data_IF_528630646892
#
_entry.id   IF_528630646892
#
_cell.length_a   1.000
_cell.length_b   1.000
_cell.length_c   1.000
_cell.angle_alpha   90.00
_cell.angle_beta   90.00
_cell.angle_gamma   90.00
#
_symmetry.space_group_name_H-M   'P 1'
#
loop_
_entity.id
_entity.type
_entity.pdbx_description
1 polymer ?
#
# COMPACT_ATOMS: atom_id res chain seq x y z
N UNK A 1 41.75 27.11 7.22
CA UNK A 1 41.76 28.08 8.50
C UNK A 1 41.77 27.09 9.75
N UNK A 2 42.43 27.52 10.96
CA UNK A 2 42.70 26.69 12.08
C UNK A 2 41.53 26.14 11.97
N UNK A 3 40.44 26.24 12.40
CA UNK A 3 39.37 25.05 12.77
C UNK A 3 39.22 24.40 12.13
N UNK A 4 39.34 24.13 10.51
CA UNK A 4 39.85 23.18 9.69
C UNK A 4 40.99 22.05 10.14
N UNK A 5 42.14 22.87 10.31
CA UNK A 5 43.34 21.97 10.91
C UNK A 5 42.93 21.27 11.27
N UNK A 6 41.99 21.83 13.12
CA UNK A 6 41.97 21.09 14.27
C UNK A 6 41.05 20.17 13.71
N UNK A 7 40.05 20.04 12.98
CA UNK A 7 39.03 19.22 12.71
C UNK A 7 40.02 18.03 11.43
N UNK A 8 40.52 18.10 11.04
CA UNK A 8 41.99 17.01 10.42
C UNK A 8 42.85 16.34 11.33
N UNK A 9 42.85 17.02 12.25
CA UNK A 9 44.12 16.94 13.41
C UNK A 9 43.68 15.87 13.88
N UNK A 10 42.20 16.14 14.49
CA UNK A 10 41.39 15.50 15.43
C UNK A 10 40.75 14.48 15.35
N UNK A 11 40.51 13.98 14.02
CA UNK A 11 39.70 12.90 12.92
C UNK A 11 40.77 11.78 12.19
N UNK A 12 40.40 10.55 12.20
CA UNK A 12 41.02 10.20 11.10
C UNK A 12 40.27 9.38 10.05
N UNK A 13 38.99 10.08 9.92
CA UNK A 13 37.99 9.84 9.08
C UNK A 13 38.04 10.67 7.44
N UNK A 14 38.09 9.79 6.36
CA UNK A 14 38.01 10.50 4.78
C UNK A 14 36.44 10.60 4.30
N UNK A 15 35.45 10.16 4.90
CA UNK A 15 34.67 10.32 4.55
C UNK A 15 33.41 10.68 5.19
N UNK A 16 32.80 11.92 5.00
CA UNK A 16 31.85 12.33 5.91
C UNK A 16 30.34 12.18 5.89
N UNK A 17 29.43 11.28 6.10
CA UNK A 17 27.92 11.38 5.42
C UNK A 17 27.35 11.96 6.03
N UNK A 18 26.42 12.78 5.69
CA UNK A 18 25.49 13.59 5.90
C UNK A 18 23.57 13.59 5.47
N UNK A 19 23.13 13.12 6.64
CA UNK A 19 22.04 12.30 5.89
C UNK A 19 20.50 13.40 6.76
N UNK A 20 19.50 13.16 6.21
CA UNK A 20 18.33 13.98 7.05
C UNK A 20 18.51 15.56 6.02
N UNK A 21 19.00 16.09 5.20
CA UNK A 21 19.23 17.29 4.98
C UNK A 21 18.08 18.10 3.98
N UNK A 22 17.05 17.27 3.53
CA UNK A 22 15.60 17.00 3.15
C UNK A 22 15.09 18.11 4.16
N UNK A 23 15.05 17.92 5.34
CA UNK A 23 14.29 18.56 6.67
C UNK A 23 14.66 19.86 6.87
N UNK A 24 15.43 20.62 6.35
CA UNK A 24 15.70 22.03 6.04
C UNK A 24 14.84 22.75 4.98
N UNK A 25 14.36 21.98 4.18
CA UNK A 25 13.48 22.25 3.16
C UNK A 25 14.16 23.75 2.16
N UNK A 26 15.25 23.55 2.50
CA UNK A 26 16.59 24.68 1.37
C UNK A 26 17.61 23.96 1.15
N UNK A 27 18.00 24.12 -0.50
CA UNK A 27 18.95 24.08 -1.01
C UNK A 27 20.42 24.56 -0.47
N UNK A 28 19.99 25.75 0.11
CA UNK A 28 21.16 26.98 0.26
C UNK A 28 22.64 26.09 1.38
N UNK A 29 22.00 25.05 2.17
CA UNK A 29 22.52 24.37 2.87
C UNK A 29 23.66 23.76 2.05
N UNK A 30 23.03 22.76 1.15
CA UNK A 30 24.15 22.34 0.13
C UNK A 30 25.80 23.29 -0.55
N UNK A 31 25.49 24.79 -0.42
CA UNK A 31 25.85 25.67 -0.83
C UNK A 31 26.92 25.73 0.02
N UNK A 32 26.75 25.64 1.56
CA UNK A 32 27.60 26.34 2.89
C UNK A 32 28.14 25.07 3.15
N UNK A 33 27.56 23.24 2.70
CA UNK A 33 28.31 22.41 3.27
C UNK A 33 29.43 22.48 1.90
N UNK A 34 29.01 22.79 0.67
CA UNK A 34 30.78 22.99 -0.62
C UNK A 34 31.55 23.62 -0.35
N UNK A 35 31.31 25.02 0.08
CA UNK A 35 32.24 25.83 0.55
C UNK A 35 33.27 25.14 1.97
N UNK A 36 32.03 24.33 3.13
CA UNK A 36 33.14 23.90 3.92
C UNK A 36 33.84 22.44 3.36
N UNK A 37 33.42 21.81 2.57
CA UNK A 37 34.33 20.94 2.02
C UNK A 37 35.60 21.54 1.53
N UNK A 38 35.87 22.44 0.77
CA UNK A 38 36.65 22.89 -0.17
C UNK A 38 37.92 23.91 1.02
N UNK A 39 37.45 24.74 1.95
CA UNK A 39 37.93 24.74 2.75
C UNK A 39 38.91 23.97 4.01
N UNK A 40 38.48 22.44 3.88
CA UNK A 40 38.53 21.45 4.47
C UNK A 40 39.92 20.61 3.95
N UNK A 41 39.74 20.80 2.27
CA UNK A 41 40.33 20.04 1.62
C UNK A 41 41.83 21.09 0.85
N UNK A 42 41.58 22.08 1.36
CA UNK A 42 42.68 23.31 0.84
C UNK A 42 43.77 23.52 2.25
N UNK A 43 43.11 22.83 3.10
CA UNK A 43 44.51 22.68 4.24
C UNK A 43 45.77 22.60 4.31
N UNK A 44 46.50 22.61 3.96
CA UNK A 44 47.86 22.38 3.68
C UNK A 44 48.85 21.55 4.65
N UNK A 45 47.85 21.77 5.65
CA UNK A 45 48.96 20.91 6.62
C UNK A 45 48.22 19.21 7.09
N UNK A 46 47.57 19.19 6.52
CA UNK A 46 47.05 17.44 6.75
C UNK A 46 46.66 17.67 5.31
N UNK A 47 47.62 16.53 4.39
CA UNK A 47 47.07 15.94 3.03
C UNK A 47 46.41 15.15 2.64
N UNK A 48 45.32 15.03 3.67
CA UNK A 48 44.19 14.30 3.32
C UNK A 48 42.78 14.71 2.98
N UNK A 49 42.40 14.63 1.90
CA UNK A 49 40.99 13.99 1.21
C UNK A 49 40.05 13.55 1.91
N UNK A 50 39.08 15.09 2.37
CA UNK A 50 37.86 14.31 2.99
C UNK A 50 36.54 14.64 1.69
N UNK A 51 36.13 13.68 2.16
CA UNK A 51 34.74 13.38 0.73
C UNK A 51 33.58 13.21 1.88
N UNK A 52 32.54 14.55 1.18
CA UNK A 52 31.57 14.37 1.41
C UNK A 52 29.86 14.11 0.63
N UNK A 53 29.76 12.84 1.77
CA UNK A 53 28.43 11.65 0.79
C UNK A 53 27.51 12.40 1.82
N UNK A 54 26.25 12.85 0.44
CA UNK A 54 24.76 13.17 1.22
C UNK A 54 23.85 12.19 0.70
N UNK A 55 22.75 11.99 1.76
CA UNK A 55 21.78 11.33 1.62
C UNK A 55 20.83 11.98 1.53
N UNK A 56 20.04 12.03 0.06
CA UNK A 56 19.24 13.03 -0.19
C UNK A 56 17.67 12.48 -0.88
N UNK A 57 16.83 13.05 -0.12
CA UNK A 57 15.65 12.49 -1.66
C UNK A 57 15.23 13.32 -3.02
N UNK A 58 15.43 13.47 -3.97
CA UNK A 58 15.38 13.63 -5.06
C UNK A 58 14.16 15.08 -5.51
N UNK A 59 12.74 14.87 -4.28
CA UNK A 59 12.27 15.98 -4.67
C UNK A 59 12.56 17.38 -3.73
N UNK A 60 13.84 17.39 -3.08
CA UNK A 60 14.86 18.23 -2.52
C UNK A 60 14.89 19.72 -3.39
N UNK A 61 15.22 19.09 -4.98
CA UNK A 61 15.82 19.74 -6.02
C UNK A 61 14.76 19.68 -6.92
N UNK A 62 13.66 20.67 -6.74
CA UNK A 62 12.69 21.04 -7.81
C UNK A 62 13.26 21.45 -9.43
N UNK A 63 14.63 21.86 -9.74
CA UNK A 63 14.77 22.11 -11.19
C UNK A 63 16.38 21.81 -11.24
N UNK A 64 16.98 21.90 -12.06
CA UNK A 64 18.10 21.16 -12.61
C UNK A 64 19.59 21.78 -11.62
N UNK A 65 19.09 22.65 -10.55
CA UNK A 65 20.32 23.11 -9.76
C UNK A 65 21.17 21.86 -9.12
N UNK A 66 20.85 20.67 -9.46
CA UNK A 66 21.36 19.57 -8.78
C UNK A 66 23.01 19.32 -9.48
N UNK A 67 23.50 19.85 -10.27
CA UNK A 67 24.94 19.81 -10.77
C UNK A 67 25.90 20.89 -10.20
N UNK A 68 25.15 21.45 -9.59
CA UNK A 68 25.68 23.20 -8.51
C UNK A 68 26.24 22.63 -7.86
N UNK A 69 25.74 21.32 -6.94
CA UNK A 69 26.05 21.23 -5.77
C UNK A 69 26.85 20.11 -5.33
N UNK A 70 27.37 18.81 -6.62
CA UNK A 70 27.31 17.79 -6.50
C UNK A 70 28.68 17.82 -7.20
N UNK A 71 29.32 17.16 -7.34
CA UNK A 71 30.52 16.41 -8.34
C UNK A 71 30.28 14.94 -8.96
N UNK A 72 29.22 14.27 -7.55
CA UNK A 72 29.04 13.10 -8.40
C UNK A 72 27.69 12.59 -7.79
N UNK A 73 26.49 11.97 -9.00
CA UNK A 73 25.38 12.11 -8.09
C UNK A 73 25.23 10.57 -8.86
N UNK A 74 24.50 9.73 -7.88
CA UNK A 74 24.26 8.21 -7.87
C UNK A 74 23.04 7.94 -7.26
N UNK A 75 21.54 7.62 -7.91
CA UNK A 75 20.90 6.87 -7.67
C UNK A 75 20.65 5.47 -6.53
N UNK A 76 20.29 5.81 -6.14
CA UNK A 76 20.19 4.00 -5.41
C UNK A 76 18.53 3.70 -5.24
N UNK A 77 18.11 2.66 -5.87
CA UNK A 77 17.22 2.16 -6.54
C UNK A 77 16.72 1.45 -5.08
N UNK A 78 15.21 1.92 -4.79
CA UNK A 78 14.88 1.33 -3.34
C UNK A 78 14.84 -0.10 -3.59
N UNK A 79 14.92 -0.87 -2.61
CA UNK A 79 14.96 -1.99 -2.09
C UNK A 79 13.11 -2.63 -2.28
N UNK A 80 12.31 -2.28 -2.24
CA UNK A 80 10.97 -1.97 -1.89
C UNK A 80 10.42 -1.37 -2.79
N UNK A 81 9.50 -2.13 -4.10
CA UNK A 81 8.78 -1.18 -5.19
C UNK A 81 7.69 -1.74 -5.31
N UNK A 82 6.79 -0.88 -5.84
CA UNK A 82 5.07 -1.73 -6.30
C UNK A 82 5.13 -3.02 -6.82
N UNK A 83 6.19 -3.34 -7.68
CA UNK A 83 6.59 -4.97 -8.32
C UNK A 83 6.70 -6.11 -7.43
N UNK A 84 7.56 -5.34 -6.10
CA UNK A 84 8.15 -6.38 -5.43
C UNK A 84 7.57 -6.96 -3.94
N UNK A 85 7.25 -5.17 -3.56
CA UNK A 85 6.51 -5.12 -2.36
C UNK A 85 6.04 -6.36 -1.75
N UNK A 86 4.98 -6.96 -2.68
CA UNK A 86 3.92 -8.03 -2.23
C UNK A 86 5.08 -9.29 -1.95
N UNK A 87 5.41 -9.63 -2.51
CA UNK A 87 6.54 -10.65 -2.37
C UNK A 87 7.50 -10.66 -0.99
N UNK A 88 8.22 -9.21 -1.07
CA UNK A 88 8.92 -9.01 0.40
C UNK A 88 8.08 -8.77 1.74
N UNK A 89 6.67 -8.60 1.68
CA UNK A 89 5.63 -8.47 2.22
C UNK A 89 5.70 -10.23 3.12
N UNK A 90 5.12 -10.92 1.85
CA UNK A 90 4.91 -12.49 1.84
C UNK A 90 5.96 -12.70 3.08
N UNK A 91 7.64 -12.97 2.01
CA UNK A 91 8.81 -13.34 3.05
C UNK A 91 8.90 -12.67 4.23
N UNK A 92 8.35 -11.92 4.73
CA UNK A 92 8.77 -10.90 6.03
C UNK A 92 7.69 -11.41 6.78
N UNK A 93 6.35 -12.51 6.23
CA UNK A 93 5.05 -12.38 7.34
C UNK A 93 5.40 -14.26 7.54
N UNK A 94 6.15 -14.77 6.50
CA UNK A 94 6.59 -15.84 6.42
C UNK A 94 7.64 -16.14 7.83
N UNK A 95 8.79 -15.30 7.83
CA UNK A 95 9.98 -15.45 8.39
C UNK A 95 9.03 -15.55 9.81
N UNK A 96 7.89 -14.87 10.10
CA UNK A 96 7.04 -14.68 11.36
C UNK A 96 6.19 -16.27 11.82
N UNK A 97 6.55 -17.08 10.72
CA UNK A 97 5.58 -17.98 11.61
C UNK A 97 4.12 -17.86 10.25
N UNK A 98 4.02 -17.08 9.38
CA UNK A 98 2.55 -17.17 9.01
C UNK A 98 2.71 -17.89 7.53
N UNK A 99 1.54 -19.27 7.50
CA UNK A 99 1.90 -20.13 6.89
C UNK A 99 1.21 -19.59 5.65
N UNK A 100 2.32 -20.33 4.27
CA UNK A 100 1.27 -19.83 3.00
C UNK A 100 0.06 -20.12 2.55
N UNK A 101 -0.35 -19.22 1.72
CA UNK A 101 -2.00 -18.94 1.04
C UNK A 101 -2.99 -18.82 2.77
N UNK A 102 -2.33 -18.86 3.66
CA UNK A 102 -3.12 -18.26 4.72
C UNK A 102 -4.25 -16.87 4.61
N UNK A 103 -3.36 -15.94 3.71
CA UNK A 103 -4.13 -14.50 3.23
C UNK A 103 -3.75 -14.52 1.77
N UNK A 104 -4.98 -14.93 0.94
CA UNK A 104 -4.78 -14.62 -0.32
C UNK A 104 -3.90 -13.40 -1.44
N UNK A 105 -3.12 -14.39 -2.37
CA UNK A 105 -2.59 -13.11 -2.73
C UNK A 105 -3.01 -12.55 -3.48
N UNK A 106 -4.12 -11.88 -3.45
CA UNK A 106 -4.70 -10.92 -4.12
C UNK A 106 -5.02 -9.73 -3.18
N UNK A 107 -5.67 -10.05 -1.96
CA UNK A 107 -5.29 -9.27 -0.98
C UNK A 107 -4.26 -8.83 -0.42
N UNK A 108 -2.63 -9.34 -0.24
CA UNK A 108 -1.48 -9.00 -0.10
C UNK A 108 -1.31 -8.09 -1.04
N UNK A 109 -1.47 -7.84 -2.27
CA UNK A 109 -1.12 -7.75 -3.78
C UNK A 109 -1.60 -6.08 -3.40
N UNK A 110 -3.21 -5.96 -2.86
CA UNK A 110 -3.76 -4.98 -2.30
C UNK A 110 -3.19 -4.20 -1.24
N UNK A 111 -3.32 -5.10 -0.58
CA UNK A 111 -2.06 -4.12 1.07
C UNK A 111 -0.75 -3.78 0.53
N UNK A 112 0.01 -4.68 -0.10
CA UNK A 112 1.78 -4.33 -0.75
C UNK A 112 1.67 -2.91 -1.68
N UNK A 113 0.88 -3.04 -2.38
CA UNK A 113 0.75 -1.33 -3.41
C UNK A 113 1.03 -0.60 -1.98
N UNK A 114 0.63 -0.10 -0.76
CA UNK A 114 0.57 1.28 -0.10
C UNK A 114 2.36 0.69 0.77
N UNK A 115 2.85 -0.53 0.98
CA UNK A 115 3.81 -0.49 1.56
C UNK A 115 4.79 -0.37 0.33
N UNK A 116 5.49 1.00 0.67
CA UNK A 116 6.87 1.34 -0.39
C UNK A 116 8.03 1.56 0.57
N UNK A 117 8.15 1.12 1.82
CA UNK A 117 8.85 1.76 3.29
C UNK A 117 9.78 0.46 3.98
N UNK A 118 10.70 -0.24 3.82
CA UNK A 118 11.21 -1.38 4.12
C UNK A 118 10.81 -1.02 6.06
N UNK A 119 11.32 -0.43 6.45
CA UNK A 119 10.72 -0.19 8.04
C UNK A 119 9.90 -0.10 8.46
N UNK A 120 8.88 0.34 7.66
CA UNK A 120 7.13 0.57 7.92
C UNK A 120 6.91 -0.97 7.78
N UNK A 121 7.82 -1.77 6.44
CA UNK A 121 6.88 -3.25 6.15
C UNK A 121 7.59 -4.22 7.72
N UNK A 122 8.49 -3.89 7.73
CA UNK A 122 9.17 -4.38 9.20
C UNK A 122 8.25 -4.09 10.43
N UNK A 123 7.73 -3.06 10.52
CA UNK A 123 7.11 -2.75 11.53
C UNK A 123 5.54 -3.31 11.49
N UNK A 124 4.95 -3.10 10.31
CA UNK A 124 3.44 -4.19 10.27
C UNK A 124 3.71 -5.58 10.46
N UNK A 125 5.09 -6.36 10.05
CA UNK A 125 5.20 -7.87 10.01
C UNK A 125 5.21 -7.75 11.47
N UNK A 126 6.22 -6.83 12.30
CA UNK A 126 6.47 -7.35 13.65
C UNK A 126 4.72 -7.39 14.36
N UNK A 127 3.95 -6.57 14.01
CA UNK A 127 3.07 -5.97 14.74
C UNK A 127 2.10 -6.69 14.39
N UNK A 128 2.01 -7.57 13.34
CA UNK A 128 1.18 -8.56 12.94
C UNK A 128 1.55 -10.11 13.68
N UNK A 129 2.60 -10.27 13.79
CA UNK A 129 3.08 -11.42 14.84
C UNK A 129 2.38 -11.10 16.01
N UNK A 130 2.62 -9.83 16.81
CA UNK A 130 2.54 -9.95 18.45
C UNK A 130 0.86 -9.65 18.47
N UNK A 131 0.55 -9.38 17.37
CA UNK A 131 -1.30 -9.35 17.83
C UNK A 131 -1.71 -10.47 17.45
N UNK A 132 -1.12 -11.43 16.50
CA UNK A 132 -1.95 -12.92 16.22
C UNK A 132 -1.64 -13.76 17.34
N UNK A 133 -0.22 -13.58 18.17
CA UNK A 133 -0.16 -14.34 19.24
C UNK A 133 -0.55 -13.88 20.50
N UNK A 134 -1.03 -12.49 20.69
CA UNK A 134 -2.00 -12.38 21.62
C UNK A 134 -3.49 -12.41 21.41
N UNK A 135 -3.74 -12.47 20.29
CA UNK A 135 -5.45 -12.58 20.32
C UNK A 135 -5.57 -14.14 19.56
N UNK A 136 -4.86 -15.36 19.17
CA UNK A 136 -4.86 -16.29 18.94
C UNK A 136 -4.55 -17.63 20.30
N UNK A 137 -4.37 -17.08 21.22
CA UNK A 137 -3.73 -17.42 22.35
C UNK A 137 -5.53 -17.78 23.23
N UNK A 138 -6.60 -17.61 22.77
CA UNK A 138 -8.12 -17.44 23.38
C UNK A 138 -8.88 -18.65 22.46
N UNK A 139 -9.55 -19.52 23.05
CA UNK A 139 -10.08 -21.00 22.40
C UNK A 139 -11.19 -20.78 21.50
N UNK A 140 -11.60 -19.80 21.11
CA UNK A 140 -12.97 -18.96 21.12
C UNK A 140 -13.14 -17.83 19.61
N UNK A 141 -11.91 -17.47 18.97
CA UNK A 141 -12.55 -16.63 18.02
C UNK A 141 -11.61 -17.00 16.66
N UNK A 142 -12.34 -17.53 15.97
CA UNK A 142 -11.52 -17.69 14.41
C UNK A 142 -10.73 -16.14 13.36
N UNK A 143 -9.67 -15.66 14.29
CA UNK A 143 -9.37 -14.48 13.54
C UNK A 143 -9.35 -14.66 12.22
N UNK A 144 -9.70 -13.59 11.55
CA UNK A 144 -9.66 -13.15 10.31
C UNK A 144 -8.06 -12.37 10.13
N UNK A 145 -7.59 -13.42 9.53
CA UNK A 145 -5.61 -13.12 9.84
C UNK A 145 -5.57 -11.45 8.11
N UNK A 146 -6.57 -11.65 7.08
CA UNK A 146 -6.46 -10.66 6.45
C UNK A 146 -7.07 -9.48 6.52
N UNK A 147 -8.39 -9.90 7.66
CA UNK A 147 -8.60 -8.25 8.48
C UNK A 147 -7.61 -7.71 9.23
N UNK A 148 -7.24 -8.60 9.85
CA UNK A 148 -5.90 -8.29 11.23
C UNK A 148 -5.10 -6.97 10.13
N UNK A 149 -4.26 -7.92 9.25
CA UNK A 149 -2.89 -7.50 8.26
C UNK A 149 -3.40 -5.78 7.85
N UNK A 150 -4.80 -6.26 7.18
CA UNK A 150 -5.33 -4.50 6.79
C UNK A 150 -5.51 -3.59 7.71
N UNK A 151 -5.55 -3.90 8.94
CA UNK A 151 -5.68 -3.47 9.97
C UNK A 151 -4.55 -2.43 10.66
N UNK A 152 -3.31 -3.07 10.32
CA UNK A 152 -1.94 -2.48 11.05
C UNK A 152 -1.76 -1.93 10.07
N UNK A 153 -1.83 -2.59 8.70
CA UNK A 153 -1.34 -1.82 7.25
C UNK A 153 -1.93 0.08 7.47
N UNK A 154 -3.32 -0.01 7.59
CA UNK A 154 -4.10 1.21 7.83
C UNK A 154 -3.60 2.18 8.97
N UNK A 155 -3.29 1.00 10.32
CA UNK A 155 -2.97 1.87 11.55
C UNK A 155 -1.98 2.64 11.17
N UNK A 156 -0.67 2.09 10.47
CA UNK A 156 0.89 2.66 10.27
C UNK A 156 0.61 3.79 9.54
N UNK A 157 0.12 3.16 8.17
CA UNK A 157 0.22 4.89 7.17
C UNK A 157 -1.46 5.67 7.78
N UNK A 158 -2.58 5.35 8.86
CA UNK A 158 -3.37 6.13 9.10
C UNK A 158 -3.46 6.89 10.12
N UNK A 159 -2.34 6.71 11.30
CA UNK A 159 -2.53 6.53 12.55
C UNK A 159 -3.49 7.40 13.41
N UNK A 160 -3.69 8.96 12.22
CA UNK A 160 -4.88 9.65 12.99
C UNK A 160 -6.34 9.06 13.07
N UNK A 161 -6.53 8.81 11.72
CA UNK A 161 -7.85 8.58 11.26
C UNK A 161 -8.02 6.82 11.81
N UNK A 162 -6.98 6.20 12.06
CA UNK A 162 -6.99 5.12 13.01
C UNK A 162 -7.86 5.27 14.51
N UNK A 163 -7.34 6.33 14.79
CA UNK A 163 -7.62 6.55 16.53
C UNK A 163 -8.66 6.92 16.15
N UNK A 164 -9.33 7.42 15.59
CA UNK A 164 -10.92 7.90 15.69
C UNK A 164 -11.93 7.15 15.71
N UNK A 165 -11.51 5.79 15.22
CA UNK A 165 -12.26 4.43 15.15
C UNK A 165 -12.83 4.29 16.51
N UNK A 166 -11.95 4.10 17.33
CA UNK A 166 -12.80 4.05 18.49
C UNK A 166 -13.69 4.87 19.09
N UNK A 167 -13.72 6.58 18.46
CA UNK A 167 -14.41 7.23 18.81
C UNK A 167 -16.12 7.23 17.49
N UNK A 168 -15.65 6.23 17.09
CA UNK A 168 -16.76 5.48 15.65
C UNK A 168 -16.93 6.87 14.86
N UNK A 169 -15.57 7.74 14.26
CA UNK A 169 -14.95 8.63 13.65
C UNK A 169 -14.52 8.46 12.63
N UNK A 170 -14.27 9.34 11.91
CA UNK A 170 -13.12 9.03 10.68
C UNK A 170 -13.56 8.66 9.15
N UNK A 171 -12.44 8.89 8.64
CA UNK A 171 -13.04 8.11 6.71
C UNK A 171 -13.53 6.87 7.01
N UNK A 172 -12.55 5.65 6.95
CA UNK A 172 -13.05 4.20 7.50
C UNK A 172 -13.88 4.24 7.83
N UNK A 173 -14.64 4.64 9.42
CA UNK A 173 -15.52 4.15 10.04
C UNK A 173 -16.57 4.78 9.14
N UNK A 174 -16.72 6.24 8.53
CA UNK A 174 -17.99 6.46 7.67
C UNK A 174 -18.49 5.75 5.91
N UNK A 175 -16.92 5.29 5.95
CA UNK A 175 -17.17 4.12 4.59
C UNK A 175 -17.99 3.04 4.80
N UNK A 176 -17.25 2.38 6.11
CA UNK A 176 -18.14 0.95 6.95
C UNK A 176 -19.45 1.08 7.07
N UNK A 177 -19.66 2.39 7.48
CA UNK A 177 -21.14 2.86 7.79
C UNK A 177 -22.35 3.35 6.96
N UNK A 178 -21.54 3.66 5.43
CA UNK A 178 -22.45 3.89 4.66
C UNK A 178 -22.48 3.10 3.38
N UNK A 179 -21.64 1.88 3.80
CA UNK A 179 -21.58 0.66 3.13
C UNK A 179 -22.76 0.02 2.46
N UNK A 180 -23.88 0.11 3.44
CA UNK A 180 -25.25 -0.63 2.87
C UNK A 180 -26.00 0.22 1.96
N UNK A 181 -26.01 1.78 2.18
CA UNK A 181 -26.10 2.53 0.72
C UNK A 181 -25.70 2.49 -0.30
N UNK A 182 -24.00 2.70 -0.18
CA UNK A 182 -23.25 2.29 -1.30
C UNK A 182 -24.06 0.72 -2.59
N UNK A 183 -24.28 -0.08 -1.89
CA UNK A 183 -24.75 -1.52 -2.19
C UNK A 183 -26.48 -1.50 -2.68
N UNK A 184 -27.02 -0.38 -2.24
CA UNK A 184 -28.96 -0.62 -2.45
C UNK A 184 -29.17 -0.36 -3.69
N UNK A 185 -28.77 0.46 -4.58
CA UNK A 185 -29.23 0.17 -5.91
C UNK A 185 -28.74 -0.73 -6.45
N UNK A 186 -27.75 -1.98 -6.49
CA UNK A 186 -27.04 -2.47 -7.05
C UNK A 186 -27.46 -3.70 -6.34
N UNK A 187 -28.55 -3.70 -5.11
CA UNK A 187 -29.23 -5.18 -4.52
C UNK A 187 -30.34 -5.03 -4.96
N UNK A 188 -31.22 -3.76 -5.50
CA UNK A 188 -32.37 -3.46 -5.67
C UNK A 188 -32.68 -4.09 -7.09
N UNK A 189 -31.73 -3.64 -8.05
CA UNK A 189 -31.67 -4.51 -9.32
C UNK A 189 -31.20 -5.95 -9.33
N UNK A 190 -30.37 -6.41 -8.14
CA UNK A 190 -30.65 -7.82 -8.44
C UNK A 190 -31.66 -8.26 -8.19
N UNK A 191 -32.34 -7.91 -7.30
CA UNK A 191 -33.88 -8.49 -6.53
C UNK A 191 -34.96 -8.38 -7.97
N UNK A 192 -34.89 -7.42 -8.78
CA UNK A 192 -35.79 -6.98 -9.91
C UNK A 192 -35.62 -8.23 -10.73
N UNK A 193 -34.19 -8.23 -11.13
CA UNK A 193 -33.96 -9.60 -11.93
C UNK A 193 -34.36 -10.69 -11.46
N UNK A 194 -34.11 -11.31 -10.09
CA UNK A 194 -34.67 -12.14 -9.26
C UNK A 194 -35.89 -12.47 -9.75
N UNK A 195 -36.55 -11.56 -9.56
CA UNK A 195 -38.52 -11.53 -9.80
C UNK A 195 -38.74 -11.95 -10.83
N UNK A 196 -38.17 -11.12 -12.15
CA UNK A 196 -38.63 -11.63 -13.34
C UNK A 196 -38.51 -12.87 -14.03
N UNK A 197 -36.98 -13.41 -13.43
CA UNK A 197 -36.82 -15.08 -13.56
C UNK A 197 -37.84 -15.97 -12.66
N UNK A 198 -37.49 -15.42 -11.76
CA UNK A 198 -39.00 -16.39 -10.96
C UNK A 198 -40.22 -16.15 -11.65
N UNK A 199 -41.00 -15.38 -11.98
CA UNK A 199 -41.90 -15.26 -12.79
C UNK A 199 -41.74 -15.92 -14.49
N UNK A 200 -40.50 -15.68 -15.21
CA UNK A 200 -40.57 -16.82 -16.52
C UNK A 200 -40.41 -18.00 -16.05
N UNK A 201 -39.85 -18.51 -14.80
CA UNK A 201 -39.59 -20.00 -14.52
C UNK A 201 -40.87 -20.46 -13.99
N UNK A 202 -41.61 -19.78 -13.13
CA UNK A 202 -43.51 -20.41 -13.13
C UNK A 202 -44.01 -20.23 -13.85
N UNK A 203 -44.14 -19.12 -15.53
CA UNK A 203 -44.78 -19.28 -16.86
C UNK A 203 -44.26 -20.51 -17.15
N UNK A 204 -42.72 -20.78 -17.38
CA UNK A 204 -41.76 -22.00 -17.92
C UNK A 204 -42.24 -23.48 -17.16
N UNK A 205 -42.77 -23.56 -15.82
CA UNK A 205 -43.04 -24.27 -14.89
C UNK A 205 -44.73 -24.85 -15.96
N UNK A 206 -45.54 -23.96 -15.73
CA UNK A 206 -46.97 -23.98 -16.17
C UNK A 206 -47.34 -24.36 -17.82
N UNK A 207 -46.22 -24.38 -18.40
CA UNK A 207 -46.16 -24.90 -19.87
C UNK A 207 -45.69 -26.17 -20.19
N UNK A 208 -44.86 -26.52 -18.95
CA UNK A 208 -44.35 -27.75 -19.11
C UNK A 208 -45.09 -28.98 -18.64
N UNK A 209 -46.26 -28.47 -18.18
CA UNK A 209 -47.38 -29.50 -17.67
C UNK A 209 -48.47 -29.66 -19.00
N UNK A 210 -48.25 -28.91 -19.84
CA UNK A 210 -49.18 -29.43 -21.33
C UNK A 210 -48.55 -30.18 -21.91
N UNK A 211 -49.40 -31.83 -22.20
CA UNK A 211 -49.09 -32.62 -22.93
C UNK A 211 -49.03 -32.45 -24.50
N UNK A 212 -48.22 -32.80 -25.05
CA UNK A 212 -47.76 -32.79 -26.28
C UNK A 212 -49.07 -32.74 -27.32
N UNK A 213 -50.16 -33.10 -26.92
CA UNK A 213 -51.47 -33.20 -27.43
C UNK A 213 -51.95 -31.73 -27.24
N UNK A 214 -51.77 -30.87 -26.48
CA UNK A 214 -52.33 -29.64 -26.11
C UNK A 214 -51.59 -28.91 -27.02
N UNK A 215 -50.23 -28.68 -26.41
CA UNK A 215 -49.85 -27.73 -27.09
C UNK A 215 -49.39 -28.13 -28.41
N UNK A 216 -49.80 -29.18 -29.31
CA UNK A 216 -49.93 -28.98 -31.08
C UNK A 216 -51.56 -28.31 -31.02
N UNK A 217 -52.61 -28.58 -30.04
CA UNK A 217 -53.64 -27.94 -30.44
C UNK A 217 -53.17 -26.26 -30.71
N UNK A 218 -52.50 -25.62 -29.40
CA UNK A 218 -52.45 -24.54 -29.14
C UNK A 218 -51.76 -23.71 -30.69
N UNK A 219 -50.74 -24.54 -31.32
CA UNK A 219 -49.98 -23.99 -32.63
C UNK A 219 -51.00 -23.90 -33.63
N UNK A 220 -51.79 -24.99 -33.74
CA UNK A 220 -52.64 -25.22 -35.01
C UNK A 220 -53.76 -24.16 -34.90
N UNK A 221 -54.29 -23.83 -33.72
CA UNK A 221 -54.82 -22.38 -33.12
C UNK A 221 -54.55 -21.33 -33.94
N UNK A 222 -53.13 -21.02 -33.25
CA UNK A 222 -52.77 -19.78 -34.24
C UNK A 222 -52.13 -19.61 -35.21
N UNK A 223 -51.73 -20.73 -35.51
CA UNK A 223 -51.75 -21.18 -37.12
C UNK A 223 -52.67 -20.64 -38.11
N UNK A 224 -54.07 -21.34 -37.85
CA UNK A 224 -55.63 -20.46 -38.05
C UNK A 224 -55.84 -19.40 -37.84
N UNK A 225 -55.66 -18.97 -36.96
CA UNK A 225 -55.93 -17.20 -36.58
C UNK A 225 -54.95 -16.22 -37.49
N UNK A 226 -53.99 -16.84 -38.18
CA UNK A 226 -52.72 -16.35 -38.88
C UNK A 226 -53.34 -16.33 -41.01
N UNK A 227 -54.13 -17.29 -41.04
CA UNK A 227 -54.33 -17.59 -41.84
C UNK A 227 -55.77 -17.40 -42.98
N UNK A 228 -56.65 -17.02 -41.50
CA UNK A 228 -58.33 -16.04 -41.58
C UNK A 228 -57.48 -14.34 -41.46
#
# INVERSE_FOLDING_TARGET
SAASDVYKRQTKYNVVIIEDLDRFGSPDIFLKLRELNQLLNESKIVSRNIVFVYAVKDDIFLNEERTKFFDYITTVIPVINPSNSKDILKAALNERGLEDNVIKDGDLRDMAFFVQDMRILTNIANEFQQYREKLCTGNNQKLNLTKLLAMIVYKNYYPKDFAMLHRREGKVYNCIKEKPNFAKGALDEIAKKEETLENEYQAFLKTKHLKESELRLIYLYKIRERIN
#
